data_IF_946584305645
#
_entry.id   IF_946584305645
#
_cell.length_a   1.000
_cell.length_b   1.000
_cell.length_c   1.000
_cell.angle_alpha   90.00
_cell.angle_beta   90.00
_cell.angle_gamma   90.00
#
_symmetry.space_group_name_H-M   'P 1'
#
loop_
_entity.id
_entity.type
_entity.pdbx_description
1 polymer ?
#
# COMPACT_ATOMS: atom_id res chain seq x y z
N UNK A 1 -6.32 19.88 -8.38
CA UNK A 1 -4.76 20.30 -9.02
C UNK A 1 -4.41 21.68 -8.43
N UNK A 2 -5.17 22.81 -8.72
CA UNK A 2 -5.00 23.95 -8.66
C UNK A 2 -4.32 24.57 -6.95
N UNK A 3 -4.89 23.60 -5.82
CA UNK A 3 -4.53 23.49 -4.71
C UNK A 3 -3.50 22.94 -4.52
N UNK A 4 -3.12 21.75 -5.45
CA UNK A 4 -1.41 21.21 -5.46
C UNK A 4 -0.12 21.81 -5.46
N UNK A 5 -0.89 22.66 -6.81
CA UNK A 5 -0.19 23.63 -7.32
C UNK A 5 0.27 25.11 -6.47
N UNK A 6 -0.94 25.51 -6.30
CA UNK A 6 -0.60 26.30 -5.19
C UNK A 6 0.11 26.15 -3.96
N UNK A 7 0.37 24.87 -3.15
CA UNK A 7 1.13 24.72 -2.35
C UNK A 7 2.69 24.31 -2.94
N UNK A 8 2.95 23.50 -3.98
CA UNK A 8 4.34 23.32 -4.16
C UNK A 8 5.09 24.83 -4.88
N UNK A 9 4.05 25.69 -5.08
CA UNK A 9 4.54 27.15 -5.55
C UNK A 9 5.14 27.68 -4.16
N UNK A 10 3.97 27.54 -3.39
CA UNK A 10 4.20 28.63 -1.85
C UNK A 10 5.44 27.92 -1.29
N UNK A 11 5.75 26.71 -1.35
CA UNK A 11 6.74 26.33 -0.93
C UNK A 11 8.28 26.67 -1.58
N UNK A 12 8.24 26.37 -2.82
CA UNK A 12 9.30 26.99 -3.79
C UNK A 12 9.66 28.53 -3.58
N UNK A 13 8.60 29.24 -3.63
CA UNK A 13 8.72 30.40 -3.12
C UNK A 13 9.16 30.75 -1.50
N UNK A 14 9.03 29.96 -0.96
CA UNK A 14 9.52 30.04 0.62
C UNK A 14 11.29 29.75 0.74
N UNK A 15 11.61 29.42 -0.56
CA UNK A 15 13.00 28.66 -0.45
C UNK A 15 13.28 27.28 -0.75
N UNK A 16 11.98 26.42 -0.77
CA UNK A 16 11.79 24.96 -0.40
C UNK A 16 11.70 24.75 -1.82
N UNK A 17 13.45 24.12 -2.30
CA UNK A 17 13.25 23.31 -3.61
C UNK A 17 13.02 21.49 -3.55
N UNK A 18 11.92 21.29 -3.88
CA UNK A 18 11.51 20.18 -4.22
C UNK A 18 12.41 18.56 -4.60
N UNK A 19 13.24 19.30 -5.45
CA UNK A 19 14.05 18.22 -6.06
C UNK A 19 15.35 17.87 -5.11
N UNK A 20 15.20 19.09 -4.34
CA UNK A 20 16.75 18.89 -3.79
C UNK A 20 16.31 18.21 -2.48
N UNK A 21 14.89 18.46 -1.81
CA UNK A 21 14.67 18.28 -0.91
C UNK A 21 14.43 16.13 -1.46
N UNK A 22 14.30 15.50 -2.70
CA UNK A 22 14.41 14.32 -3.02
C UNK A 22 15.90 13.80 -3.18
N UNK A 23 16.93 14.61 -3.61
CA UNK A 23 18.08 14.25 -3.52
C UNK A 23 18.29 13.92 -2.43
N UNK A 24 18.59 15.02 -1.42
CA UNK A 24 18.99 14.28 -0.21
C UNK A 24 18.14 13.68 1.17
N UNK A 25 16.79 13.03 0.56
CA UNK A 25 16.17 12.11 1.11
C UNK A 25 17.21 11.00 0.41
N UNK A 26 17.11 10.36 -1.09
CA UNK A 26 17.95 9.54 -0.90
C UNK A 26 19.12 9.72 -1.13
N UNK A 27 20.28 10.78 -0.79
CA UNK A 27 21.32 10.35 0.08
C UNK A 27 20.95 9.97 1.59
N UNK A 28 20.24 10.62 2.38
CA UNK A 28 20.18 10.13 4.04
C UNK A 28 19.65 8.36 3.80
N UNK A 29 18.75 8.01 2.97
CA UNK A 29 18.27 6.91 3.16
C UNK A 29 19.09 6.06 2.74
N UNK A 30 20.57 6.02 1.32
CA UNK A 30 21.67 5.20 1.67
C UNK A 30 22.64 5.03 2.11
N UNK A 31 22.85 6.66 3.30
CA UNK A 31 23.79 6.91 4.25
C UNK A 31 23.20 5.60 5.52
N UNK A 32 22.46 5.49 5.26
CA UNK A 32 21.49 4.79 6.58
C UNK A 32 21.56 3.20 6.58
N UNK A 33 20.38 2.52 7.36
CA UNK A 33 20.04 1.04 7.02
C UNK A 33 20.00 0.55 6.02
N UNK A 34 20.00 1.23 4.70
CA UNK A 34 19.49 0.83 3.46
C UNK A 34 20.41 -0.46 2.64
N UNK A 35 21.71 -0.40 3.58
CA UNK A 35 22.64 -1.13 3.23
C UNK A 35 22.48 -2.59 3.44
N UNK A 36 21.92 -2.57 5.28
CA UNK A 36 21.39 -3.83 5.87
C UNK A 36 20.49 -4.66 5.54
N UNK A 37 19.47 -3.84 4.75
CA UNK A 37 18.67 -4.50 4.04
C UNK A 37 18.34 -5.15 2.79
N UNK A 38 18.67 -6.40 2.86
CA UNK A 38 19.04 -7.18 1.39
C UNK A 38 18.00 -7.26 0.64
N UNK A 39 17.66 -6.22 -0.39
CA UNK A 39 16.82 -6.24 -1.71
C UNK A 39 15.83 -7.47 -2.01
N UNK A 40 17.15 -8.59 -2.27
CA UNK A 40 16.52 -10.11 -2.32
C UNK A 40 15.12 -10.48 -1.18
N UNK A 41 15.79 -10.09 -0.28
CA UNK A 41 14.69 -10.74 0.72
C UNK A 41 13.73 -9.68 0.87
N UNK A 42 13.60 -8.39 0.72
CA UNK A 42 12.54 -7.53 1.25
C UNK A 42 11.32 -7.34 -0.22
N UNK A 43 11.78 -7.74 -1.25
CA UNK A 43 11.03 -7.23 -2.70
C UNK A 43 9.96 -8.18 -2.42
N UNK A 44 10.34 -9.44 -1.68
CA UNK A 44 9.22 -10.78 -1.34
C UNK A 44 8.22 -10.77 -0.09
N UNK A 45 9.16 -9.69 1.01
CA UNK A 45 8.98 -9.59 2.21
C UNK A 45 8.26 -8.46 2.43
N UNK A 46 7.45 -7.52 2.11
CA UNK A 46 7.17 -6.52 1.74
C UNK A 46 5.26 -6.63 0.98
N UNK A 47 5.57 -7.56 0.03
CA UNK A 47 4.52 -8.23 -0.64
C UNK A 47 3.74 -9.35 0.23
N UNK A 48 4.51 -10.02 0.96
CA UNK A 48 4.00 -11.05 2.23
C UNK A 48 3.55 -10.23 3.09
N UNK A 49 4.22 -9.14 3.65
CA UNK A 49 3.65 -8.45 4.65
C UNK A 49 2.05 -7.62 4.25
N UNK A 50 1.94 -7.32 3.04
CA UNK A 50 0.77 -6.60 2.89
C UNK A 50 -0.45 -7.51 2.76
N UNK A 51 0.15 -8.98 1.97
CA UNK A 51 -1.05 -9.71 1.71
C UNK A 51 -1.60 -10.29 3.57
N UNK A 52 -0.79 -10.54 4.59
CA UNK A 52 -0.54 -10.77 5.62
C UNK A 52 -1.57 -9.53 6.32
N UNK A 53 -1.31 -8.32 6.14
CA UNK A 53 -2.13 -6.95 6.38
C UNK A 53 -3.21 -6.92 5.81
N UNK A 54 -3.20 -7.35 4.60
CA UNK A 54 -4.92 -7.24 3.98
C UNK A 54 -5.79 -8.05 3.92
N UNK A 55 -5.29 -9.53 4.50
CA UNK A 55 -6.03 -10.66 4.99
C UNK A 55 -6.90 -11.28 3.34
N UNK A 56 -6.27 -12.77 3.61
CA UNK A 56 -6.92 -13.48 2.85
C UNK A 56 -7.91 -13.24 1.68
N UNK A 57 -9.18 -12.72 2.61
CA UNK A 57 -10.31 -12.13 1.87
C UNK A 57 -10.27 -10.91 0.76
N UNK A 58 -9.16 -9.68 1.35
CA UNK A 58 -9.12 -8.85 0.11
C UNK A 58 -8.52 -9.51 -0.79
N UNK A 59 -7.67 -10.08 -1.01
CA UNK A 59 -6.45 -11.31 -2.04
C UNK A 59 -7.86 -11.87 -2.61
N UNK A 60 -8.67 -12.33 -2.03
CA UNK A 60 -9.71 -13.08 -3.21
C UNK A 60 -10.87 -12.02 -3.45
N UNK A 61 -11.37 -11.00 -2.87
CA UNK A 61 -11.18 -9.70 -3.77
C UNK A 61 -10.95 -9.15 -4.66
N UNK A 62 -9.82 -8.94 -4.78
CA UNK A 62 -8.29 -8.44 -5.72
C UNK A 62 -8.29 -9.45 -6.93
N UNK A 63 -9.05 -10.82 -7.40
CA UNK A 63 -9.06 -11.25 -8.59
C UNK A 63 -9.96 -10.78 -9.27
N UNK A 64 -11.28 -10.10 -8.91
CA UNK A 64 -12.12 -9.85 -9.34
C UNK A 64 -11.89 -8.30 -9.46
N UNK A 65 -11.26 -7.91 -9.30
CA UNK A 65 -10.93 -6.15 -9.65
C UNK A 65 -10.56 -6.17 -10.74
N UNK A 66 -10.01 -7.35 -11.75
CA UNK A 66 -9.81 -7.22 -12.89
C UNK A 66 -10.63 -7.21 -14.07
N UNK A 67 -12.23 -7.63 -13.19
CA UNK A 67 -13.67 -7.45 -14.47
C UNK A 67 -13.28 -6.36 -15.33
N UNK A 68 -12.73 -6.47 -17.11
CA UNK A 68 -12.84 -6.24 -18.08
C UNK A 68 -13.91 -4.81 -18.43
N UNK A 69 -15.34 -5.58 -17.61
CA UNK A 69 -16.57 -5.02 -17.79
C UNK A 69 -16.55 -4.32 -16.86
N UNK A 70 -16.73 -4.46 -15.43
CA UNK A 70 -16.44 -3.10 -14.34
C UNK A 70 -15.38 -1.75 -14.78
N UNK A 71 -14.36 -2.42 -15.15
CA UNK A 71 -13.21 -1.55 -16.10
C UNK A 71 -13.64 -0.16 -16.81
N UNK A 72 -14.26 -0.86 -17.96
CA UNK A 72 -14.58 0.15 -18.92
C UNK A 72 -16.22 0.47 -18.66
N UNK A 73 -17.15 0.05 -17.80
CA UNK A 73 -17.70 0.97 -17.03
C UNK A 73 -17.34 1.95 -16.27
N UNK A 74 -16.25 2.26 -16.01
CA UNK A 74 -15.69 3.41 -15.19
C UNK A 74 -16.03 3.11 -13.52
N UNK A 75 -16.54 1.75 -13.19
CA UNK A 75 -16.87 2.29 -11.52
C UNK A 75 -15.53 2.83 -10.75
N UNK A 76 -16.06 3.37 -10.43
CA UNK A 76 -15.00 4.54 -9.52
C UNK A 76 -14.53 3.46 -8.52
N UNK A 77 -15.04 2.53 -7.85
CA UNK A 77 -14.36 1.33 -6.98
C UNK A 77 -13.12 0.54 -7.43
N UNK A 78 -12.96 0.29 -8.64
CA UNK A 78 -12.71 -0.59 -9.34
C UNK A 78 -11.09 0.22 -9.80
N UNK A 79 -11.53 1.37 -10.63
CA UNK A 79 -10.12 2.23 -10.83
C UNK A 79 -9.56 2.66 -9.26
N UNK A 80 -9.92 3.10 -7.94
CA UNK A 80 -9.66 3.25 -6.81
C UNK A 80 -8.48 2.06 -6.30
N UNK A 81 -9.08 1.26 -6.05
CA UNK A 81 -8.40 -0.47 -5.98
C UNK A 81 -7.12 -0.32 -7.02
N UNK A 82 -7.64 -0.15 -8.51
CA UNK A 82 -6.17 -0.81 -9.34
C UNK A 82 -5.42 0.34 -9.31
N UNK A 83 -5.34 1.85 -9.14
CA UNK A 83 -4.28 2.90 -8.58
C UNK A 83 -3.53 2.79 -7.41
N UNK A 84 -4.44 2.02 -6.40
CA UNK A 84 -3.79 1.53 -5.13
C UNK A 84 -2.93 0.45 -5.38
N UNK A 85 -2.97 -0.30 -5.98
CA UNK A 85 -1.88 -1.72 -6.48
C UNK A 85 -1.18 -1.15 -7.55
N UNK A 86 -1.43 -0.33 -8.48
CA UNK A 86 -0.34 0.38 -9.00
C UNK A 86 0.61 1.14 -8.43
N UNK A 87 0.15 2.37 -6.87
CA UNK A 87 0.53 2.81 -6.28
C UNK A 87 1.73 1.92 -5.27
N UNK A 88 1.26 0.73 -5.02
CA UNK A 88 2.01 -0.18 -3.90
C UNK A 88 3.28 -0.87 -5.19
N UNK A 89 2.72 -0.96 -6.02
CA UNK A 89 3.98 -1.50 -7.36
C UNK A 89 4.96 -0.74 -7.74
N UNK A 90 4.13 0.63 -7.96
CA UNK A 90 5.32 1.97 -8.27
C UNK A 90 6.10 2.19 -6.86
N UNK A 91 5.94 1.67 -5.56
CA UNK A 91 6.19 1.98 -4.40
C UNK A 91 7.51 1.01 -4.47
N UNK A 92 6.99 -0.41 -4.56
CA UNK A 92 8.06 -1.20 -4.63
C UNK A 92 9.43 -1.27 -5.60
N UNK A 93 9.05 -1.44 -6.47
CA UNK A 93 9.57 -0.70 -7.43
C UNK A 93 11.05 0.32 -7.69
N UNK A 94 10.09 1.22 -6.69
CA UNK A 94 10.96 2.15 -6.57
C UNK A 94 12.18 2.12 -5.32
N UNK A 95 12.72 1.02 -4.84
CA UNK A 95 13.52 0.54 -4.21
C UNK A 95 13.74 1.08 -2.66
N UNK A 96 12.93 2.68 -2.29
CA UNK A 96 12.77 3.31 -1.12
C UNK A 96 11.83 3.06 -0.12
N UNK A 97 10.96 1.67 -0.10
CA UNK A 97 9.96 1.09 0.58
C UNK A 97 10.60 -0.32 1.48
N UNK A 98 11.92 -0.42 1.51
CA UNK A 98 12.27 -1.49 2.23
C UNK A 98 12.21 -1.86 3.70
N UNK A 99 11.37 -2.67 4.29
CA UNK A 99 10.89 -2.55 5.57
C UNK A 99 10.27 -1.40 6.37
N UNK A 100 9.88 -0.57 5.48
CA UNK A 100 9.08 0.50 5.79
C UNK A 100 7.40 0.02 4.81
N UNK A 101 6.92 -0.61 4.89
CA UNK A 101 5.99 -1.08 4.12
C UNK A 101 4.66 -0.61 5.26
N UNK A 102 4.99 -0.52 6.57
CA UNK A 102 4.27 -0.61 7.49
C UNK A 102 3.50 0.98 7.83
N UNK A 103 4.93 1.70 7.34
CA UNK A 103 4.17 3.73 7.56
C UNK A 103 4.03 4.28 6.08
N UNK A 104 4.80 3.42 5.14
CA UNK A 104 4.27 4.35 3.65
C UNK A 104 3.06 3.71 3.38
N UNK A 105 2.62 2.15 3.11
CA UNK A 105 1.74 1.93 2.43
C UNK A 105 0.62 1.29 3.11
N UNK A 106 0.25 1.51 4.65
CA UNK A 106 -0.85 1.46 5.55
C UNK A 106 -1.57 2.39 4.91
N UNK A 107 -1.68 3.93 4.64
CA UNK A 107 -2.82 4.41 3.90
C UNK A 107 -3.43 4.03 2.64
N UNK A 108 -2.51 3.25 1.42
CA UNK A 108 -3.18 2.64 0.48
C UNK A 108 -3.55 1.07 0.72
N UNK A 109 -2.68 0.54 1.67
CA UNK A 109 -3.40 -1.15 2.27
C UNK A 109 -5.30 -0.92 2.76
N UNK A 110 -5.43 -0.16 3.63
CA UNK A 110 -6.75 0.20 4.58
C UNK A 110 -7.82 -0.09 2.71
N UNK A 111 -7.27 0.85 1.98
CA UNK A 111 -8.39 0.56 0.60
C UNK A 111 -8.52 -0.69 0.01
N UNK A 112 -7.44 -1.24 0.11
CA UNK A 112 -7.78 -2.72 -0.05
C UNK A 112 -8.50 -3.81 0.62
N UNK A 113 -8.68 -3.61 1.67
CA UNK A 113 -9.50 -4.50 3.04
C UNK A 113 -10.89 -3.70 2.59
N UNK A 114 -11.13 -3.19 2.19
CA UNK A 114 -12.84 -3.00 0.73
C UNK A 114 -12.36 -3.91 -0.51
N UNK A 115 -11.95 -4.64 -1.11
CA UNK A 115 -12.23 -5.63 -1.97
C UNK A 115 -13.03 -6.95 -1.77
N UNK A 116 -12.79 -7.15 -0.55
CA UNK A 116 -13.94 -8.26 -0.04
C UNK A 116 -15.22 -8.01 -0.69
N UNK A 117 -15.63 -6.59 -0.91
CA UNK A 117 -17.16 -6.08 -0.81
C UNK A 117 -17.45 -6.86 -2.60
N UNK A 118 -16.53 -6.57 -3.24
CA UNK A 118 -16.70 -7.30 -4.66
C UNK A 118 -16.86 -9.14 -4.84
N UNK A 119 -17.48 -9.43 -3.37
CA UNK A 119 -17.48 -11.14 -3.14
C UNK A 119 -18.95 -11.15 -3.15
N UNK A 120 -19.59 -12.00 -3.38
CA UNK A 120 -21.32 -12.49 -3.79
C UNK A 120 -21.57 -11.92 -2.14
N UNK A 121 -22.93 -11.11 -1.65
CA UNK A 121 -23.03 -10.92 -0.78
C UNK A 121 -23.29 -12.11 0.65
N UNK A 122 -23.87 -13.35 -0.09
CA UNK A 122 -23.20 -14.35 1.04
C UNK A 122 -22.24 -14.79 1.81
N UNK A 123 -21.18 -14.46 0.94
CA UNK A 123 -20.18 -14.46 1.77
C UNK A 123 -19.01 -13.61 2.64
N UNK A 124 -20.04 -12.38 2.19
CA UNK A 124 -19.19 -11.26 3.11
C UNK A 124 -18.67 -11.36 4.83
N UNK A 125 -20.02 -11.88 5.19
CA UNK A 125 -19.52 -12.26 6.89
C UNK A 125 -18.56 -13.33 6.82
N UNK A 126 -18.29 -14.33 5.96
CA UNK A 126 -17.43 -15.12 6.26
C UNK A 126 -16.11 -14.70 6.10
N UNK A 127 -15.73 -13.46 4.80
CA UNK A 127 -14.61 -13.13 4.78
C UNK A 127 -13.78 -12.13 5.59
N UNK A 128 -15.02 -10.72 6.39
CA UNK A 128 -15.05 -10.16 7.30
C UNK A 128 -14.94 -11.00 8.57
N UNK A 129 -15.37 -12.50 8.82
CA UNK A 129 -14.84 -12.98 9.83
C UNK A 129 -13.47 -13.61 9.74
N UNK A 130 -12.72 -13.90 8.37
CA UNK A 130 -11.35 -14.46 8.27
C UNK A 130 -10.78 -13.28 7.85
N UNK A 131 -10.89 -12.39 8.12
CA UNK A 131 -9.91 -11.21 7.89
C UNK A 131 -9.77 -11.05 9.49
N UNK A 132 -11.17 -10.52 10.36
CA UNK A 132 -10.82 -10.25 11.76
C UNK A 132 -10.07 -11.31 12.57
N UNK A 133 -10.43 -12.64 12.11
CA UNK A 133 -9.62 -13.58 13.00
C UNK A 133 -8.24 -14.04 12.43
N UNK A 134 -7.96 -13.82 11.31
CA UNK A 134 -6.24 -13.07 11.00
C UNK A 134 -5.56 -12.25 11.22
N UNK A 135 -6.39 -10.98 11.14
CA UNK A 135 -6.08 -9.99 12.70
C UNK A 135 -5.43 -10.19 13.70
N UNK A 136 -6.79 -11.16 14.46
CA UNK A 136 -6.11 -11.14 15.79
C UNK A 136 -5.31 -12.43 15.95
N UNK A 137 -5.30 -13.31 14.95
CA UNK A 137 -4.48 -14.10 15.44
C UNK A 137 -2.88 -13.90 15.19
N UNK A 138 -2.82 -12.98 14.10
CA UNK A 138 -1.20 -12.49 13.89
C UNK A 138 -1.40 -11.47 14.78
N UNK A 139 -2.12 -10.52 15.44
CA UNK A 139 -1.61 -9.70 16.66
C UNK A 139 -1.52 -10.52 17.92
N UNK A 140 -2.01 -11.84 18.12
CA UNK A 140 -1.78 -12.15 19.14
C UNK A 140 -0.33 -13.46 19.15
N UNK A 141 -0.13 -13.58 18.44
CA UNK A 141 1.41 -14.31 17.84
C UNK A 141 2.60 -13.95 17.92
N UNK A 142 2.25 -12.57 16.94
CA UNK A 142 3.12 -11.44 17.36
C UNK A 142 3.13 -10.48 17.96
N UNK A 143 3.67 -11.58 19.30
CA UNK A 143 4.05 -10.25 20.44
C UNK A 143 4.99 -9.49 20.19
N UNK A 144 4.72 -8.40 19.22
CA UNK A 144 5.66 -7.36 19.20
C UNK A 144 5.82 -6.59 20.47
N UNK A 145 6.99 -6.99 21.19
CA UNK A 145 7.52 -6.22 22.39
C UNK A 145 8.55 -5.08 21.48
N UNK A 146 7.24 -3.86 22.45
CA UNK A 146 8.25 -2.40 21.50
C UNK A 146 9.37 -1.80 22.64
#
# INVERSE_FOLDING_TARGET
MLAALAVAVSFAAAGFSWFDGYTLVQQRYWQGIANDRPFQYWWWANLACVVCAIGLGSVAGLTRLFDRAAIRRRSGFHLVALAMLAAIACADLSMLSKAEVERIWLPFTVWLTAAPALLPAWSHRIWLALNAAGALLINTVMVTNW
#
